data_IF_067503771044
#
_entry.id   IF_067503771044
#
_cell.length_a   1.000
_cell.length_b   1.000
_cell.length_c   1.000
_cell.angle_alpha   90.00
_cell.angle_beta   90.00
_cell.angle_gamma   90.00
#
_symmetry.space_group_name_H-M   'P 1'
#
loop_
_entity.id
_entity.type
_entity.pdbx_description
1 polymer ?
#
# COMPACT_ATOMS: atom_id res chain seq x y z
N UNK A 1 2.43 5.30 -7.57
CA UNK A 1 2.33 4.17 -7.12
C UNK A 1 3.92 4.27 -6.98
N UNK A 2 4.35 2.88 -6.86
CA UNK A 2 5.45 2.69 -6.44
C UNK A 2 6.64 1.30 -7.16
N UNK A 3 7.34 2.14 -7.81
CA UNK A 3 7.58 1.24 -9.25
C UNK A 3 8.65 -0.43 -8.66
N UNK A 4 8.96 -0.59 -7.15
CA UNK A 4 9.83 -1.18 -6.69
C UNK A 4 8.44 -2.60 -6.42
N UNK A 5 7.15 -2.29 -6.57
CA UNK A 5 5.78 -3.36 -6.14
C UNK A 5 5.41 -3.64 -7.61
N UNK A 6 5.68 -4.89 -7.88
CA UNK A 6 5.10 -5.45 -8.91
C UNK A 6 3.38 -6.08 -9.08
N UNK A 7 3.33 -6.80 -7.67
CA UNK A 7 2.49 -6.95 -7.33
C UNK A 7 1.70 -6.76 -5.80
N UNK A 8 0.58 -6.37 -5.58
CA UNK A 8 -0.04 -6.74 -3.92
C UNK A 8 -0.36 -7.99 -3.63
N UNK A 9 -0.28 -8.55 -2.57
CA UNK A 9 -0.72 -9.47 -1.97
C UNK A 9 -1.76 -9.00 -0.90
N UNK A 10 -3.04 -9.13 -1.05
CA UNK A 10 -3.91 -8.88 -0.15
C UNK A 10 -4.98 -10.28 0.29
N UNK A 11 -5.59 -9.85 1.47
CA UNK A 11 -5.76 -11.06 2.23
C UNK A 11 -7.70 -10.48 2.54
N UNK A 12 -8.21 -11.85 1.93
CA UNK A 12 -9.98 -11.15 2.39
C UNK A 12 -10.70 -12.66 3.31
N UNK A 13 -11.28 -11.54 4.13
CA UNK A 13 -11.92 -13.11 4.76
C UNK A 13 -13.71 -12.72 4.16
N UNK A 14 -13.91 -11.74 3.92
CA UNK A 14 -15.23 -11.65 3.54
C UNK A 14 -15.35 -11.27 1.71
N UNK A 15 -16.22 -11.36 1.38
CA UNK A 15 -16.61 -11.24 -0.17
C UNK A 15 -15.91 -9.76 -0.64
N UNK A 16 -16.73 -8.87 -0.10
CA UNK A 16 -16.76 -7.24 0.07
C UNK A 16 -15.03 -6.56 0.04
N UNK A 17 -14.40 -7.31 0.61
CA UNK A 17 -12.80 -7.03 0.97
C UNK A 17 -12.17 -7.26 -0.88
N UNK A 18 -12.41 -8.78 -1.42
CA UNK A 18 -12.01 -8.93 -2.35
C UNK A 18 -12.44 -7.56 -3.47
N UNK A 19 -13.90 -7.32 -3.68
CA UNK A 19 -14.00 -5.92 -4.31
C UNK A 19 -13.73 -4.99 -4.00
N UNK A 20 -13.77 -4.79 -2.88
CA UNK A 20 -12.36 -3.25 -2.96
C UNK A 20 -11.31 -3.63 -3.22
N UNK A 21 -10.61 -4.48 -3.07
CA UNK A 21 -8.99 -4.60 -3.25
C UNK A 21 -9.29 -4.60 -4.57
N UNK A 22 -10.03 -5.10 -5.30
CA UNK A 22 -10.13 -4.64 -7.14
C UNK A 22 -9.98 -3.47 -7.64
N UNK A 23 -10.95 -2.50 -6.94
CA UNK A 23 -11.34 -1.19 -7.45
C UNK A 23 -10.38 -0.56 -7.00
N UNK A 24 -9.70 -1.09 -6.09
CA UNK A 24 -8.50 0.34 -5.22
C UNK A 24 -7.14 0.36 -6.14
N UNK A 25 -6.86 -0.71 -7.16
CA UNK A 25 -5.97 -1.08 -8.07
C UNK A 25 -6.14 0.29 -9.00
N UNK A 26 -7.57 1.36 -9.56
CA UNK A 26 -7.88 1.79 -9.92
C UNK A 26 -7.76 3.16 -10.05
N UNK A 27 -7.53 3.58 -8.18
CA UNK A 27 -7.19 4.84 -7.55
C UNK A 27 -5.90 5.03 -8.18
N UNK A 28 -6.43 6.61 -8.62
CA UNK A 28 -4.59 7.44 -8.57
C UNK A 28 -3.92 8.60 -7.94
N UNK A 29 -3.35 8.15 -6.99
CA UNK A 29 -3.08 9.85 -6.00
C UNK A 29 -1.99 10.78 -7.01
N UNK A 30 -2.59 11.83 -6.62
CA UNK A 30 -1.28 12.83 -7.53
C UNK A 30 0.36 12.77 -6.47
N UNK A 31 1.51 13.43 -6.94
CA UNK A 31 2.10 13.60 -6.02
C UNK A 31 2.29 14.15 -5.28
N UNK A 32 1.23 14.94 -4.55
CA UNK A 32 1.45 15.72 -3.06
C UNK A 32 0.64 15.11 -2.61
N UNK A 33 -0.70 14.10 -2.58
CA UNK A 33 -1.40 13.02 -1.83
C UNK A 33 -0.43 11.91 -1.51
N UNK A 34 0.58 11.30 -2.42
CA UNK A 34 2.05 10.73 -1.73
C UNK A 34 2.37 11.48 -1.00
N UNK A 35 2.71 12.47 -1.12
CA UNK A 35 3.48 13.19 -0.23
C UNK A 35 3.01 13.47 0.85
N UNK A 36 2.07 13.33 1.34
CA UNK A 36 1.63 13.84 2.06
C UNK A 36 0.54 12.52 3.33
N UNK A 37 0.65 11.55 2.58
CA UNK A 37 0.64 10.06 3.24
C UNK A 37 1.94 10.07 3.84
N UNK A 38 2.73 9.94 3.05
CA UNK A 38 4.36 9.47 3.22
C UNK A 38 5.18 10.70 4.60
N UNK A 39 4.74 11.97 4.70
CA UNK A 39 5.24 12.65 5.68
C UNK A 39 4.73 12.05 7.11
N UNK A 40 4.01 11.82 7.56
CA UNK A 40 4.29 11.54 8.75
C UNK A 40 4.29 9.69 9.20
N UNK A 41 5.17 9.29 8.35
CA UNK A 41 5.75 7.58 7.62
C UNK A 41 7.02 7.81 8.57
N UNK A 42 7.05 6.52 9.77
CA UNK A 42 8.27 6.78 10.39
C UNK A 42 9.08 5.19 10.26
N UNK A 43 9.40 4.88 9.12
CA UNK A 43 10.29 3.55 8.90
C UNK A 43 10.66 3.24 10.24
N UNK A 44 10.28 1.48 10.66
CA UNK A 44 11.18 1.02 11.83
C UNK A 44 12.42 0.51 11.49
N UNK A 45 13.74 0.29 11.85
CA UNK A 45 14.63 -0.52 11.80
C UNK A 45 14.31 -1.95 11.77
N UNK A 46 15.10 -3.04 10.85
CA UNK A 46 15.17 -4.24 10.62
C UNK A 46 15.41 -4.52 12.25
N UNK A 47 15.01 -5.82 12.78
CA UNK A 47 15.57 -6.76 13.99
C UNK A 47 15.80 -7.61 14.00
N UNK A 48 16.98 -8.25 14.44
CA UNK A 48 16.91 -9.19 14.28
C UNK A 48 17.73 -10.93 13.56
N UNK A 49 18.54 -9.83 12.68
CA UNK A 49 19.49 -10.53 12.24
C UNK A 49 21.02 -9.68 13.09
N UNK A 50 21.44 -11.15 13.27
CA UNK A 50 22.99 -11.26 13.86
C UNK A 50 23.53 -12.23 13.24
#
# INVERSE_FOLDING_TARGET
>A
SKPVITSPIVGASKPGHLEDAVAAINVKLSADEIKRLEEPYQPHPVLGFS
#
